data_IF_910457805845
#
_entry.id   IF_910457805845
#
_cell.length_a   1.000
_cell.length_b   1.000
_cell.length_c   1.000
_cell.angle_alpha   90.00
_cell.angle_beta   90.00
_cell.angle_gamma   90.00
#
_symmetry.space_group_name_H-M   'P 1'
#
loop_
_entity.id
_entity.type
_entity.pdbx_description
1 polymer ?
#
# COMPACT_ATOMS: atom_id res chain seq x y z
N UNK A 1 8.08 18.58 -48.92
CA UNK A 1 8.47 19.78 -47.48
C UNK A 1 9.28 20.70 -48.82
N UNK A 2 8.42 21.58 -49.21
CA UNK A 2 9.05 23.03 -50.16
C UNK A 2 7.55 23.75 -50.32
N UNK A 3 7.54 24.62 -49.62
CA UNK A 3 7.32 25.98 -49.47
C UNK A 3 6.05 26.38 -50.16
N UNK A 4 5.09 26.57 -48.99
CA UNK A 4 4.37 27.89 -48.39
C UNK A 4 4.63 29.41 -50.21
N UNK A 5 3.03 29.42 -49.62
CA UNK A 5 2.63 30.89 -49.32
C UNK A 5 3.14 31.92 -50.78
N UNK A 6 1.38 32.69 -51.56
CA UNK A 6 1.98 33.88 -52.00
C UNK A 6 0.53 33.77 -52.71
N UNK A 7 -0.74 34.72 -52.95
CA UNK A 7 -1.05 35.85 -52.13
C UNK A 7 -2.50 36.58 -53.01
N UNK A 8 -2.78 37.59 -51.68
CA UNK A 8 -3.64 38.12 -51.59
C UNK A 8 -4.58 38.26 -52.83
N UNK A 9 -6.22 38.94 -52.45
CA UNK A 9 -6.85 39.83 -52.98
C UNK A 9 -8.14 40.14 -52.26
N UNK A 10 -8.02 41.00 -50.88
CA UNK A 10 -8.67 42.69 -51.15
C UNK A 10 -10.19 42.68 -51.59
N UNK A 11 -10.44 43.13 -50.04
CA UNK A 11 -11.63 44.26 -50.61
C UNK A 11 -12.61 44.07 -48.76
N UNK A 12 -12.89 44.58 -47.82
CA UNK A 12 -13.15 46.24 -47.60
C UNK A 12 -13.99 46.64 -47.13
N UNK A 13 -14.45 46.95 -45.84
CA UNK A 13 -15.45 48.10 -45.44
C UNK A 13 -17.04 47.69 -45.25
N UNK A 14 -16.94 47.82 -43.87
CA UNK A 14 -18.46 48.66 -43.47
C UNK A 14 -18.66 47.55 -42.20
N UNK A 15 -19.12 48.23 -41.20
CA UNK A 15 -19.34 49.61 -40.68
C UNK A 15 -20.39 49.00 -39.17
N UNK A 16 -20.06 49.17 -38.46
CA UNK A 16 -21.00 48.73 -37.00
C UNK A 16 -22.44 49.18 -36.65
N UNK A 17 -22.84 48.27 -35.95
CA UNK A 17 -23.99 49.23 -34.98
C UNK A 17 -23.87 48.01 -33.76
N UNK A 18 -23.61 48.93 -32.45
CA UNK A 18 -23.62 48.20 -30.88
C UNK A 18 -25.05 47.99 -30.48
N UNK A 19 -25.42 46.74 -30.34
CA UNK A 19 -26.94 46.44 -29.88
C UNK A 19 -26.54 45.88 -28.39
N UNK A 20 -26.29 45.81 -27.20
CA UNK A 20 -26.31 45.57 -26.34
C UNK A 20 -27.24 44.69 -25.45
N UNK A 21 -27.18 43.53 -25.46
CA UNK A 21 -28.89 43.24 -24.65
C UNK A 21 -28.02 41.32 -24.25
N UNK A 22 -28.12 41.67 -22.80
CA UNK A 22 -28.37 40.49 -22.29
C UNK A 22 -28.27 39.06 -22.00
N UNK A 23 -27.44 39.16 -21.13
CA UNK A 23 -27.36 37.57 -20.28
C UNK A 23 -28.36 36.34 -20.98
N UNK A 24 -27.45 35.64 -21.40
CA UNK A 24 -27.30 34.13 -21.47
C UNK A 24 -26.50 33.55 -20.69
N UNK A 25 -26.62 33.19 -19.65
CA UNK A 25 -25.70 32.32 -18.66
C UNK A 25 -25.36 30.83 -19.58
N UNK A 26 -24.35 31.05 -20.17
CA UNK A 26 -23.37 29.45 -20.91
C UNK A 26 -23.46 28.53 -19.60
N UNK A 27 -23.86 27.50 -19.71
CA UNK A 27 -24.20 26.46 -19.62
C UNK A 27 -22.62 26.10 -18.67
N UNK A 28 -22.04 26.18 -17.96
CA UNK A 28 -20.58 25.83 -17.59
C UNK A 28 -20.71 24.36 -16.76
N UNK A 29 -21.24 23.07 -17.40
CA UNK A 29 -20.46 21.90 -17.08
C UNK A 29 -19.60 22.13 -16.34
N UNK A 30 -19.41 22.62 -15.14
CA UNK A 30 -18.24 22.11 -14.04
C UNK A 30 -18.57 20.68 -13.59
N UNK A 31 -17.39 20.03 -14.96
CA UNK A 31 -17.37 18.47 -14.08
C UNK A 31 -16.45 18.51 -12.69
N UNK A 32 -17.70 18.37 -11.52
CA UNK A 32 -17.30 18.59 -10.24
C UNK A 32 -16.62 16.92 -10.42
N UNK A 33 -15.53 16.89 -10.17
CA UNK A 33 -14.55 15.78 -10.08
C UNK A 33 -14.81 15.40 -9.04
N UNK A 34 -16.02 14.26 -8.89
CA UNK A 34 -16.05 13.51 -7.66
C UNK A 34 -15.04 12.95 -7.51
N UNK A 35 -14.39 12.45 -5.91
CA UNK A 35 -13.13 11.77 -6.05
C UNK A 35 -13.60 10.21 -6.20
N UNK A 36 -13.29 10.06 -7.40
CA UNK A 36 -13.18 8.34 -8.12
C UNK A 36 -12.38 8.08 -7.05
N UNK A 37 -13.10 6.78 -6.31
CA UNK A 37 -13.06 6.11 -5.19
C UNK A 37 -11.92 4.80 -6.36
N UNK A 38 -10.81 5.10 -5.88
CA UNK A 38 -9.17 4.78 -7.05
C UNK A 38 -9.65 3.42 -7.98
N UNK A 39 -9.85 3.66 -8.82
CA UNK A 39 -10.11 2.21 -9.84
C UNK A 39 -9.13 1.79 -10.77
N UNK A 40 -7.95 2.43 -10.10
CA UNK A 40 -6.59 2.13 -11.05
C UNK A 40 -5.71 1.01 -10.07
N UNK A 41 -5.11 0.22 -11.31
CA UNK A 41 -4.35 -0.55 -11.12
C UNK A 41 -2.52 0.14 -11.09
N UNK A 42 -1.93 -0.04 -10.18
CA UNK A 42 -0.32 0.02 -10.65
C UNK A 42 0.59 -1.24 -10.60
N UNK A 43 1.43 -1.08 -10.99
CA UNK A 43 2.47 -2.07 -11.20
C UNK A 43 3.35 -1.79 -10.08
N UNK A 44 3.60 -2.92 -9.29
CA UNK A 44 4.30 -3.16 -7.91
C UNK A 44 5.56 -4.12 -8.07
N UNK A 45 6.60 -3.98 -7.85
CA UNK A 45 7.74 -4.77 -7.82
C UNK A 45 8.50 -5.49 -6.42
N UNK A 46 8.05 -6.49 -6.24
CA UNK A 46 8.51 -7.18 -5.34
C UNK A 46 9.50 -8.87 -5.43
N UNK A 47 9.28 -9.76 -4.45
CA UNK A 47 10.19 -10.79 -4.39
C UNK A 47 9.68 -11.61 -5.56
N UNK A 48 8.71 -12.06 -6.26
CA UNK A 48 7.99 -12.81 -7.03
C UNK A 48 8.15 -11.82 -8.48
N UNK A 49 8.17 -10.86 -8.52
CA UNK A 49 8.72 -10.11 -9.64
C UNK A 49 7.55 -8.47 -9.65
N UNK A 50 6.70 -8.55 -10.65
CA UNK A 50 5.79 -7.52 -11.05
C UNK A 50 4.90 -8.49 -11.05
N UNK A 51 3.62 -7.05 -9.88
CA UNK A 51 2.40 -7.62 -10.01
C UNK A 51 1.39 -6.13 -10.58
N UNK A 52 0.63 -6.09 -11.27
CA UNK A 52 -0.57 -5.55 -11.02
C UNK A 52 -1.50 -4.89 -10.01
N UNK A 53 -1.53 -4.15 -8.70
CA UNK A 53 -1.97 -4.15 -7.35
C UNK A 53 -3.24 -3.09 -7.82
N UNK A 54 -4.11 -2.89 -6.84
CA UNK A 54 -4.89 -1.64 -6.72
C UNK A 54 -3.84 -0.40 -6.55
N UNK A 55 -4.48 0.43 -6.94
CA UNK A 55 -3.93 2.07 -6.34
C UNK A 55 -4.12 2.16 -4.74
N UNK A 56 -5.59 1.49 -4.56
CA UNK A 56 -6.04 1.33 -3.13
C UNK A 56 -6.78 0.60 -2.69
N UNK A 57 -5.92 -0.52 -2.24
CA UNK A 57 -6.57 -1.99 -2.25
C UNK A 57 -7.28 -1.76 -0.83
N UNK A 58 -8.58 -2.33 -0.36
CA UNK A 58 -9.76 -2.53 0.41
C UNK A 58 -9.86 -3.14 1.20
N UNK A 59 -9.28 -4.91 0.91
CA UNK A 59 -9.68 -5.65 0.89
C UNK A 59 -8.43 -6.57 0.79
N UNK A 60 -7.54 -6.59 1.93
CA UNK A 60 -6.10 -6.85 2.15
C UNK A 60 -6.34 -7.98 2.53
N UNK A 61 -5.78 -9.00 2.48
CA UNK A 61 -5.45 -10.16 3.21
C UNK A 61 -3.94 -10.83 3.37
N UNK A 62 -3.05 -10.46 4.41
CA UNK A 62 -1.82 -11.01 5.41
C UNK A 62 -1.75 -12.56 5.25
N UNK A 63 -0.54 -13.34 5.04
CA UNK A 63 -0.35 -14.52 5.41
C UNK A 63 0.43 -14.98 6.39
N UNK A 64 1.07 -13.81 7.37
CA UNK A 64 1.57 -13.92 8.25
C UNK A 64 1.37 -12.16 9.06
N UNK A 65 1.49 -13.02 11.24
CA UNK A 65 1.38 -12.25 11.27
C UNK A 65 2.24 -11.01 11.81
N UNK A 66 3.08 -11.46 12.63
CA UNK A 66 4.44 -10.72 12.73
C UNK A 66 4.87 -9.60 11.35
N UNK A 67 4.91 -10.18 10.32
CA UNK A 67 5.76 -9.54 8.99
C UNK A 67 4.84 -9.64 8.31
N UNK A 68 3.73 -9.26 8.22
CA UNK A 68 2.88 -8.81 7.37
C UNK A 68 1.61 -8.17 7.83
N UNK A 69 0.57 -8.23 8.54
CA UNK A 69 -0.05 -8.23 9.55
C UNK A 69 0.18 -6.82 10.28
N UNK A 70 1.34 -7.14 11.59
CA UNK A 70 1.99 -5.74 12.01
C UNK A 70 2.30 -4.72 11.40
N UNK A 71 3.19 -4.90 10.81
CA UNK A 71 3.77 -3.58 9.33
C UNK A 71 2.50 -2.83 9.27
N UNK A 72 1.32 -3.66 8.51
CA UNK A 72 0.47 -2.81 7.91
C UNK A 72 -0.79 -1.83 9.28
N UNK A 73 -0.54 -2.63 10.22
CA UNK A 73 -1.47 -2.22 11.54
C UNK A 73 -0.62 -0.91 11.92
N UNK A 74 0.80 -1.19 11.84
CA UNK A 74 1.34 -0.01 12.41
C UNK A 74 1.78 1.39 11.30
N UNK A 75 1.22 0.99 10.11
CA UNK A 75 0.78 2.11 9.06
C UNK A 75 -0.99 2.39 8.98
N UNK A 76 -1.51 1.85 10.04
CA UNK A 76 -3.09 2.13 10.07
C UNK A 76 -3.73 1.62 9.27
N UNK A 77 -3.54 0.38 8.96
CA UNK A 77 -3.77 0.05 7.57
C UNK A 77 -4.66 -1.67 8.59
N UNK A 78 -5.67 -1.59 8.37
CA UNK A 78 -6.59 -2.71 8.73
C UNK A 78 -6.72 -3.79 7.98
N UNK A 79 -6.07 -4.86 7.80
CA UNK A 79 -6.35 -6.19 6.72
C UNK A 79 -7.23 -7.23 6.89
N UNK A 80 -9.04 -7.05 6.15
CA UNK A 80 -9.77 -8.19 6.95
C UNK A 80 -9.51 -9.12 7.15
N UNK A 81 -8.53 -9.86 6.63
CA UNK A 81 -7.90 -11.29 7.52
C UNK A 81 -6.24 -11.46 7.57
N UNK A 82 -5.99 -12.32 8.36
CA UNK A 82 -4.69 -12.73 8.30
C UNK A 82 -4.42 -14.35 9.05
N UNK A 83 -3.02 -14.74 8.52
CA UNK A 83 -2.72 -15.72 8.69
C UNK A 83 -1.98 -15.59 10.58
N UNK A 84 -2.23 -16.66 10.98
CA UNK A 84 -1.85 -16.02 12.88
C UNK A 84 -1.49 -17.60 13.32
N UNK A 85 -1.40 -17.72 14.56
CA UNK A 85 -0.76 -18.55 14.87
C UNK A 85 -2.11 -19.45 16.21
N UNK A 86 -2.09 -20.14 15.86
CA UNK A 86 -3.52 -21.79 16.49
C UNK A 86 -2.81 -21.77 17.71
N UNK A 87 -4.01 -21.51 18.93
CA UNK A 87 -3.48 -22.29 20.03
C UNK A 87 -3.85 -23.43 19.95
N UNK A 88 -3.23 -24.17 20.78
CA UNK A 88 -3.24 -26.05 21.52
C UNK A 88 -4.96 -26.05 21.87
N UNK A 89 -5.82 -25.18 21.87
CA UNK A 89 -7.20 -25.61 22.92
C UNK A 89 -8.52 -25.12 21.54
N UNK A 90 -7.70 -24.95 19.67
CA UNK A 90 -8.53 -24.51 18.83
C UNK A 90 -8.79 -23.12 19.01
N UNK A 91 -8.28 -22.01 19.39
CA UNK A 91 -8.13 -20.62 18.93
C UNK A 91 -7.38 -20.26 18.59
N UNK A 92 -7.10 -19.08 18.56
CA UNK A 92 -6.12 -18.55 17.42
C UNK A 92 -5.55 -17.44 18.00
N UNK A 93 -4.47 -16.59 17.59
CA UNK A 93 -3.88 -15.42 18.28
C UNK A 93 -2.76 -15.19 16.86
N UNK A 94 -2.89 -13.28 16.88
CA UNK A 94 -2.13 -12.52 16.01
C UNK A 94 -1.01 -11.94 16.84
N UNK A 95 0.42 -12.69 16.71
CA UNK A 95 1.37 -12.21 17.95
C UNK A 95 1.96 -10.90 17.82
N UNK A 96 1.92 -9.70 18.82
CA UNK A 96 2.29 -8.75 18.89
C UNK A 96 1.86 -7.80 18.62
N UNK A 97 0.22 -8.06 18.65
CA UNK A 97 -0.94 -7.27 18.34
C UNK A 97 -1.65 -6.72 19.63
N UNK A 98 -1.27 -6.63 20.35
CA UNK A 98 -2.19 -6.59 21.64
C UNK A 98 -2.33 -4.65 22.10
N UNK A 99 -1.42 -3.96 21.59
CA UNK A 99 -1.55 -2.65 20.87
C UNK A 99 -3.06 -2.00 19.74
N UNK A 100 -3.52 -3.06 19.18
CA UNK A 100 -4.21 -2.86 17.77
C UNK A 100 -5.33 -3.37 18.39
N UNK A 101 -6.38 -2.73 17.25
CA UNK A 101 -8.18 -3.97 17.56
C UNK A 101 -7.90 -4.85 16.71
N UNK A 102 -7.57 -6.03 16.75
CA UNK A 102 -7.99 -7.19 15.40
C UNK A 102 -9.48 -8.13 15.73
N UNK A 103 -10.26 -7.63 16.04
CA UNK A 103 -11.13 -8.34 16.84
C UNK A 103 -12.17 -8.62 15.52
N UNK A 104 -12.49 -7.58 14.26
CA UNK A 104 -13.03 -7.91 12.88
C UNK A 104 -11.66 -8.36 12.22
N UNK A 105 -10.60 -8.92 12.21
CA UNK A 105 -9.54 -9.72 11.15
C UNK A 105 -9.87 -10.82 11.02
N UNK A 106 -10.59 -11.44 10.45
CA UNK A 106 -10.33 -13.28 10.73
C UNK A 106 -9.32 -13.44 10.12
N UNK A 107 -9.13 -15.03 11.18
CA UNK A 107 -8.57 -15.85 10.97
C UNK A 107 -8.31 -16.98 9.63
N UNK A 108 -7.61 -16.99 8.81
CA UNK A 108 -7.33 -17.74 7.28
C UNK A 108 -6.08 -18.96 7.57
N UNK A 109 -5.82 -19.25 9.11
CA UNK A 109 -5.17 -20.40 9.27
C UNK A 109 -4.12 -20.19 9.96
N UNK A 110 -3.22 -21.13 9.87
CA UNK A 110 -1.81 -20.50 10.49
C UNK A 110 -0.74 -20.43 9.96
N UNK A 111 0.43 -19.62 9.99
CA UNK A 111 1.36 -19.01 9.35
C UNK A 111 1.82 -20.38 9.39
N UNK A 112 2.73 -20.73 8.07
CA UNK A 112 3.54 -21.01 7.06
C UNK A 112 2.30 -22.49 6.36
N UNK A 113 1.28 -22.65 6.54
CA UNK A 113 0.25 -23.11 6.20
C UNK A 113 -1.29 -22.86 6.38
N UNK A 114 -1.60 -21.67 5.35
CA UNK A 114 -2.52 -20.57 5.54
C UNK A 114 -3.37 -21.50 4.52
N UNK A 115 -4.55 -21.53 4.69
CA UNK A 115 -6.04 -21.77 4.13
C UNK A 115 -6.62 -20.67 3.01
N UNK A 116 -6.08 -21.67 1.75
CA UNK A 116 -6.30 -21.03 0.55
C UNK A 116 -8.46 -20.76 0.44
N UNK A 117 -9.02 -21.72 0.96
CA UNK A 117 -10.58 -21.31 0.63
C UNK A 117 -10.77 -20.42 1.47
N UNK A 118 -10.39 -20.41 3.10
CA UNK A 118 -10.53 -19.20 3.52
C UNK A 118 -10.37 -17.94 3.16
N UNK A 119 -9.08 -18.25 2.66
CA UNK A 119 -8.42 -16.75 2.06
C UNK A 119 -9.52 -16.57 0.75
N UNK A 120 -10.16 -16.97 -0.06
CA UNK A 120 -10.90 -16.85 -0.84
C UNK A 120 -12.18 -16.24 -0.75
N UNK A 121 -12.73 -17.05 0.81
CA UNK A 121 -14.03 -16.59 1.24
C UNK A 121 -13.92 -15.13 1.92
N UNK A 122 -13.12 -14.47 1.69
CA UNK A 122 -12.84 -12.76 1.90
C UNK A 122 -12.40 -12.62 1.13
N UNK A 123 -12.84 -12.67 -0.04
CA UNK A 123 -12.70 -11.57 -1.84
C UNK A 123 -11.68 -10.38 -1.43
N UNK A 124 -10.51 -11.20 -1.24
CA UNK A 124 -9.47 -10.13 -1.11
C UNK A 124 -8.72 -9.21 -2.44
N UNK A 125 -8.60 -8.13 -2.79
CA UNK A 125 -8.36 -7.61 -3.58
C UNK A 125 -6.52 -6.88 -3.49
N UNK A 126 -6.22 -8.16 -2.52
CA UNK A 126 -4.52 -7.68 -2.37
C UNK A 126 -4.17 -8.66 -1.36
N UNK A 127 -3.22 -9.74 -1.51
CA UNK A 127 -2.71 -10.59 -0.95
C UNK A 127 -1.14 -10.42 -0.28
N UNK A 128 -0.76 -10.53 0.71
CA UNK A 128 0.36 -9.78 1.56
C UNK A 128 1.24 -10.97 1.85
N UNK A 129 2.19 -11.12 1.56
CA UNK A 129 3.05 -12.19 2.59
C UNK A 129 4.99 -12.21 2.12
N UNK A 130 5.32 -13.32 2.17
CA UNK A 130 7.23 -13.04 2.19
C UNK A 130 7.79 -14.30 1.42
N UNK A 131 8.96 -14.12 0.91
CA UNK A 131 9.33 -15.11 -0.14
C UNK A 131 9.11 -17.34 0.36
N UNK A 132 8.77 -17.38 1.42
CA UNK A 132 8.38 -18.17 2.03
C UNK A 132 7.02 -19.10 1.05
N UNK A 133 6.32 -17.84 1.08
CA UNK A 133 5.22 -18.64 0.04
C UNK A 133 5.22 -19.17 -1.36
N UNK A 134 6.82 -18.35 -1.81
CA UNK A 134 6.78 -18.29 -3.02
C UNK A 134 6.51 -19.89 -3.71
N UNK A 135 6.31 -20.92 -2.96
CA UNK A 135 5.78 -22.61 -3.62
C UNK A 135 4.76 -22.19 -4.24
N UNK A 136 3.16 -21.55 -3.06
CA UNK A 136 2.25 -21.35 -3.51
C UNK A 136 1.85 -19.99 -4.00
N UNK A 137 3.22 -19.39 -4.56
CA UNK A 137 2.12 -18.15 -5.66
C UNK A 137 1.41 -17.95 -6.75
N UNK A 138 1.24 -18.92 -7.21
CA UNK A 138 0.52 -19.28 -8.34
C UNK A 138 -0.42 -19.30 -7.56
N UNK A 139 -1.19 -20.07 -7.07
CA UNK A 139 -2.64 -20.30 -6.30
C UNK A 139 -3.18 -19.27 -5.89
N UNK A 140 -1.85 -18.26 -4.90
CA UNK A 140 -2.44 -17.15 -3.90
C UNK A 140 -2.93 -15.99 -4.95
N UNK A 141 -1.86 -16.09 -6.54
CA UNK A 141 -2.40 -15.36 -7.25
C UNK A 141 -3.12 -15.45 -8.07
N UNK A 142 -3.89 -16.62 -8.30
CA UNK A 142 -5.67 -17.07 -8.93
C UNK A 142 -6.59 -16.83 -7.92
N UNK A 143 -6.20 -16.45 -6.73
CA UNK A 143 -7.28 -15.48 -5.70
C UNK A 143 -7.41 -14.34 -5.70
N UNK A 144 -5.84 -13.53 -5.63
CA UNK A 144 -5.67 -12.27 -6.12
C UNK A 144 -4.75 -11.36 -6.39
N UNK A 145 -4.53 -10.45 -6.56
CA UNK A 145 -3.20 -9.80 -6.99
C UNK A 145 -2.04 -10.36 -5.57
N UNK A 146 -0.75 -10.17 -5.62
CA UNK A 146 -0.29 -11.44 -4.38
C UNK A 146 1.40 -10.64 -4.27
N UNK A 147 1.42 -10.20 -3.76
CA UNK A 147 2.62 -9.64 -3.04
C UNK A 147 3.68 -10.09 -2.13
N UNK A 148 4.46 -10.49 -2.58
CA UNK A 148 5.74 -11.19 -1.15
C UNK A 148 6.93 -10.48 -0.85
N UNK A 149 6.97 -9.61 0.21
CA UNK A 149 8.16 -8.35 0.48
C UNK A 149 8.87 -9.63 1.44
N UNK A 150 10.24 -8.88 1.60
CA UNK A 150 11.10 -9.34 2.12
C UNK A 150 11.51 -8.57 3.40
N UNK A 151 11.51 -9.53 4.47
CA UNK A 151 11.88 -8.86 5.85
C UNK A 151 13.10 -9.14 6.24
N UNK A 152 13.66 -10.26 6.34
CA UNK A 152 14.75 -10.57 7.06
C UNK A 152 16.26 -10.72 6.12
N UNK A 153 15.97 -10.45 4.65
CA UNK A 153 17.21 -10.47 3.50
C UNK A 153 17.75 -9.04 2.95
N UNK A 154 16.87 -8.00 3.84
CA UNK A 154 17.24 -6.67 3.82
C UNK A 154 16.86 -5.81 4.96
N UNK A 155 17.69 -4.70 4.96
CA UNK A 155 17.07 -3.83 6.10
C UNK A 155 15.93 -3.39 6.52
N UNK A 156 15.21 -3.56 7.67
CA UNK A 156 14.46 -3.45 8.22
C UNK A 156 13.23 -2.12 8.06
N UNK A 157 14.41 -1.41 7.50
CA UNK A 157 13.46 0.03 7.34
C UNK A 157 13.09 0.14 5.69
N UNK A 158 13.89 -0.56 4.88
CA UNK A 158 13.40 -0.96 3.68
C UNK A 158 12.45 -1.38 3.69
N UNK A 159 12.25 -3.01 4.19
CA UNK A 159 10.88 -3.67 3.93
C UNK A 159 9.68 -2.79 4.87
N UNK A 160 9.70 -2.30 5.32
CA UNK A 160 9.28 -1.27 6.17
C UNK A 160 8.49 -0.02 5.37
N UNK A 161 9.62 0.52 4.38
CA UNK A 161 8.91 1.37 3.15
C UNK A 161 8.18 0.95 1.96
N UNK A 162 8.18 -0.44 1.77
CA UNK A 162 8.18 -1.23 0.78
C UNK A 162 6.42 -1.41 1.27
N UNK A 163 5.98 -2.09 2.60
CA UNK A 163 4.78 -1.96 3.31
C UNK A 163 4.16 -0.89 2.96
N UNK A 164 4.61 0.84 3.22
CA UNK A 164 4.39 1.68 3.27
C UNK A 164 3.57 2.03 1.54
N UNK A 165 5.03 2.02 0.64
CA UNK A 165 4.63 2.28 -0.68
C UNK A 165 2.96 1.86 -0.99
N UNK A 166 3.66 0.35 -0.99
CA UNK A 166 2.34 -0.92 -1.14
C UNK A 166 1.08 -0.49 -0.54
N UNK A 167 0.50 0.25 0.35
CA UNK A 167 -0.69 0.99 0.82
C UNK A 167 -1.02 2.30 0.40
N UNK A 168 0.03 2.96 0.57
CA UNK A 168 0.12 4.29 -0.42
C UNK A 168 0.26 5.48 1.09
N UNK A 169 0.76 4.53 2.06
CA UNK A 169 0.99 5.04 3.49
C UNK A 169 2.31 5.73 3.80
N UNK A 170 3.19 6.42 3.17
CA UNK A 170 4.20 6.82 3.13
C UNK A 170 4.44 8.37 4.31
N UNK A 171 3.56 9.18 4.69
CA UNK A 171 3.46 9.79 5.17
C UNK A 171 3.41 9.13 7.17
N UNK A 172 3.01 8.21 6.89
CA UNK A 172 3.18 7.65 8.10
C UNK A 172 4.00 6.97 8.17
N UNK A 173 4.83 6.39 7.05
CA UNK A 173 6.18 5.58 7.19
C UNK A 173 6.98 6.99 7.90
N UNK A 174 7.41 8.03 7.37
CA UNK A 174 7.96 8.83 7.96
C UNK A 174 8.00 9.41 9.10
N UNK A 175 6.80 10.02 9.46
CA UNK A 175 6.57 9.35 10.99
C UNK A 175 6.93 8.24 12.23
N UNK A 176 6.75 7.12 11.62
CA UNK A 176 7.16 6.64 12.02
C UNK A 176 8.77 6.48 12.50
N UNK A 177 9.24 6.48 11.82
CA UNK A 177 11.11 6.46 10.96
C UNK A 177 11.51 7.79 12.23
N UNK A 178 10.86 8.93 11.70
CA UNK A 178 11.75 10.05 12.76
C UNK A 178 11.38 9.89 14.05
N UNK A 179 10.39 9.04 14.38
CA UNK A 179 10.55 8.98 16.24
C UNK A 179 11.35 7.35 16.26
N UNK A 180 11.71 6.58 15.48
CA UNK A 180 12.65 5.23 15.62
C UNK A 180 13.60 6.60 16.34
N UNK A 181 14.61 7.06 14.79
CA UNK A 181 15.74 7.74 14.70
C UNK A 181 15.57 8.64 15.76
N UNK A 182 15.16 9.30 16.45
CA UNK A 182 14.82 10.24 17.96
C UNK A 182 14.65 8.99 18.96
N UNK A 183 14.55 8.25 19.53
CA UNK A 183 14.59 7.30 19.90
C UNK A 183 16.56 6.39 20.04
N UNK A 184 16.75 6.32 18.86
CA UNK A 184 18.08 5.76 18.93
C UNK A 184 19.02 6.88 19.14
N UNK A 185 18.83 7.98 18.97
CA UNK A 185 19.75 9.38 19.28
C UNK A 185 19.56 9.47 20.84
N UNK A 186 18.22 9.18 21.26
CA UNK A 186 18.24 9.35 23.15
C UNK A 186 19.04 8.57 23.69
N UNK A 187 18.49 7.54 23.04
CA UNK A 187 19.46 5.95 23.66
C UNK A 187 20.94 6.56 23.84
N UNK A 188 21.81 6.81 22.92
CA UNK A 188 22.70 6.96 22.59
C UNK A 188 23.36 8.41 23.41
N UNK A 189 22.39 9.36 24.20
CA UNK A 189 23.08 10.08 24.69
C UNK A 189 23.13 9.69 26.15
N UNK A 190 22.07 8.85 26.33
CA UNK A 190 21.88 7.98 27.72
C UNK A 190 23.17 7.25 28.12
N UNK A 191 23.56 6.22 27.23
CA UNK A 191 24.85 5.70 27.04
C UNK A 191 26.10 6.32 26.84
N UNK A 192 26.66 7.27 27.87
CA UNK A 192 27.88 7.82 27.79
C UNK A 192 28.86 6.86 27.89
N UNK A 193 28.93 5.37 28.13
CA UNK A 193 29.75 4.29 28.04
C UNK A 193 29.09 3.38 27.14
N UNK A 194 29.15 3.46 26.29
CA UNK A 194 28.72 1.60 25.03
C UNK A 194 29.46 0.79 25.50
N UNK A 195 28.93 -0.40 25.73
CA UNK A 195 30.25 -1.64 26.70
C UNK A 195 30.85 -2.10 25.13
N UNK A 196 32.00 -2.30 25.01
CA UNK A 196 32.95 -2.26 24.35
C UNK A 196 32.38 -3.72 22.65
N UNK A 197 31.93 -4.91 23.29
CA UNK A 197 31.05 -5.59 22.81
C UNK A 197 29.66 -5.90 23.85
N UNK A 198 28.69 -5.81 22.70
CA UNK A 198 27.62 -6.67 22.84
C UNK A 198 27.11 -7.96 22.26
N UNK A 199 27.17 -8.95 22.82
CA UNK A 199 26.98 -10.39 22.32
C UNK A 199 25.05 -10.92 22.53
N UNK A 200 24.83 -10.20 21.76
CA UNK A 200 23.55 -11.67 21.45
C UNK A 200 23.96 -13.29 21.18
N UNK A 201 22.95 -13.74 22.16
CA UNK A 201 23.47 -15.44 22.29
C UNK A 201 21.88 -15.59 21.60
N UNK A 202 21.40 -16.67 20.35
CA UNK A 202 19.87 -16.95 20.41
C UNK A 202 19.90 -18.22 21.12
N UNK A 203 18.85 -18.67 21.90
CA UNK A 203 18.93 -19.81 22.63
C UNK A 203 18.02 -20.99 21.62
#
# INVERSE_FOLDING_TARGET
MEDATRREFVRLVGGGVIAAFLAACGDGDDDEETPETGSGTRSFEHFAGLTEIPVRAQRIVTLQDQNALLPLLELGVRPVASAGQEDGAGGHRFRRTESYDTSEIAFVGSFGEPDLELIAAQNPDLIVGNSGYIESYDALSAIAPTVLIEVFERPLTESLHQFADLVGALDRWEELKRNYDAAIEALRSDLPRPPAKISLSMI
#
